data_IF_093606590072
#
_entry.id   IF_093606590072
#
_cell.length_a   1.000
_cell.length_b   1.000
_cell.length_c   1.000
_cell.angle_alpha   90.00
_cell.angle_beta   90.00
_cell.angle_gamma   90.00
#
_symmetry.space_group_name_H-M   'P 1'
#
loop_
_entity.id
_entity.type
_entity.pdbx_description
1 polymer ?
#
# COMPACT_ATOMS: atom_id res chain seq x y z
N UNK A 1 12.64 4.44 -14.04
CA UNK A 1 13.10 5.78 -12.83
C UNK A 1 12.94 4.94 -11.94
N UNK A 2 13.57 5.06 -10.68
CA UNK A 2 13.48 4.93 -9.64
C UNK A 2 12.41 4.94 -8.79
N UNK A 3 11.71 3.80 -7.56
CA UNK A 3 10.61 4.32 -7.18
C UNK A 3 11.61 4.82 -5.71
N UNK A 4 11.21 6.07 -5.50
CA UNK A 4 12.10 6.83 -4.13
C UNK A 4 10.98 6.78 -2.99
N UNK A 5 11.87 6.71 -1.52
CA UNK A 5 11.25 6.89 -0.25
C UNK A 5 9.78 7.83 -0.78
N UNK A 6 10.29 9.05 -0.99
CA UNK A 6 9.12 9.70 -1.44
C UNK A 6 7.90 9.41 -2.18
N UNK A 7 8.12 8.73 -3.22
CA UNK A 7 7.35 8.11 -3.54
C UNK A 7 6.06 7.06 -2.79
N UNK A 8 7.17 6.17 -2.24
CA UNK A 8 6.24 5.38 -1.05
C UNK A 8 5.88 6.18 -0.15
N UNK A 9 5.78 7.15 -0.08
CA UNK A 9 5.10 8.11 1.47
C UNK A 9 3.88 8.77 0.61
N UNK A 10 4.36 8.64 -1.20
CA UNK A 10 3.10 9.47 -1.54
C UNK A 10 2.05 8.77 -1.98
N UNK A 11 2.61 7.31 -1.74
CA UNK A 11 1.40 6.57 -2.10
C UNK A 11 1.30 5.71 -0.95
N UNK A 12 1.75 5.99 0.11
CA UNK A 12 0.99 5.58 1.50
C UNK A 12 -0.05 6.39 1.80
N UNK A 13 0.48 7.94 1.61
CA UNK A 13 -0.86 8.90 1.55
C UNK A 13 -1.91 9.16 0.95
N UNK A 14 -1.88 8.82 -0.31
CA UNK A 14 -2.93 8.33 -1.43
C UNK A 14 -3.74 7.02 -1.10
N UNK A 15 -3.16 5.78 -0.09
CA UNK A 15 -3.80 5.09 0.42
C UNK A 15 -5.29 5.50 1.28
N UNK A 16 -4.27 6.21 2.91
CA UNK A 16 -4.73 7.00 3.99
C UNK A 16 -6.16 7.69 3.32
N UNK A 17 -5.88 8.48 2.23
CA UNK A 17 -6.69 9.06 2.39
C UNK A 17 -8.16 8.49 1.39
N UNK A 18 -7.76 7.42 1.04
CA UNK A 18 -8.60 6.29 0.36
C UNK A 18 -9.35 5.37 0.78
N UNK A 19 -8.71 4.79 2.22
CA UNK A 19 -8.74 3.61 2.57
C UNK A 19 -10.08 3.69 2.85
N UNK A 20 -11.24 4.36 2.93
CA UNK A 20 -12.65 3.79 3.02
C UNK A 20 -13.22 3.24 1.87
N UNK A 21 -12.67 4.05 0.84
CA UNK A 21 -13.36 4.04 0.04
C UNK A 21 -12.70 2.39 -1.21
N UNK A 22 -11.43 2.14 -0.75
CA UNK A 22 -10.81 0.71 -0.94
C UNK A 22 -11.04 -0.20 -0.19
N UNK A 23 -11.67 -0.16 1.09
CA UNK A 23 -12.41 -1.28 2.05
C UNK A 23 -13.95 -1.25 1.33
N UNK A 24 -14.55 -0.36 1.21
CA UNK A 24 -16.06 -1.03 0.16
C UNK A 24 -15.90 -1.36 -0.76
N UNK A 25 -15.00 -1.09 -1.72
CA UNK A 25 -14.67 -1.80 -3.23
C UNK A 25 -13.70 -2.88 -3.25
N UNK A 26 -13.12 -3.33 -2.06
CA UNK A 26 -11.64 -4.63 -2.23
C UNK A 26 -12.25 -4.94 -1.25
N UNK A 27 -12.61 -4.87 -0.06
CA UNK A 27 -12.53 -5.77 1.27
C UNK A 27 -11.32 -5.55 2.44
N UNK A 28 -11.25 -6.58 3.25
CA UNK A 28 -10.42 -6.75 3.55
C UNK A 28 -9.03 -7.32 2.72
N UNK A 29 -8.36 -6.95 1.98
CA UNK A 29 -7.45 -7.68 1.20
C UNK A 29 -5.66 -6.21 1.23
N UNK A 30 -5.13 -7.22 0.64
CA UNK A 30 -3.35 -6.12 0.62
C UNK A 30 -3.47 -5.88 -0.47
N UNK A 31 -3.59 -4.23 -1.11
CA UNK A 31 -3.25 -3.40 -1.65
C UNK A 31 -1.79 -3.20 -2.27
N UNK A 32 -1.98 -3.31 -3.25
CA UNK A 32 -0.46 -2.83 -4.41
C UNK A 32 -0.35 -1.49 -5.20
N UNK A 33 0.27 -0.81 -4.37
CA UNK A 33 -0.20 0.52 -5.08
C UNK A 33 1.18 1.22 -5.51
N UNK A 34 1.00 1.76 -6.54
CA UNK A 34 2.33 2.57 -7.30
C UNK A 34 1.91 3.89 -7.93
N UNK A 35 2.64 4.75 -7.73
CA UNK A 35 2.03 5.93 -8.93
C UNK A 35 0.37 6.64 -8.34
N UNK A 36 0.16 5.67 -7.06
CA UNK A 36 -1.23 6.15 -7.02
C UNK A 36 -1.99 5.56 -7.81
N UNK A 37 -2.01 4.61 -8.24
CA UNK A 37 -3.24 3.44 -8.63
C UNK A 37 -2.67 2.45 -7.78
N UNK A 38 -4.33 1.66 -7.85
CA UNK A 38 -3.98 0.34 -7.17
C UNK A 38 -3.71 -1.08 -8.59
N UNK A 39 -2.58 -1.66 -8.18
CA UNK A 39 -1.80 -2.41 -9.37
C UNK A 39 -2.94 -4.11 -9.24
N UNK A 40 -3.21 -4.01 -7.55
CA UNK A 40 -4.39 -5.09 -7.54
C UNK A 40 -4.43 -5.02 -5.80
N UNK A 41 -5.19 -6.16 -5.63
CA UNK A 41 -5.60 -6.71 -4.17
C UNK A 41 -5.66 -8.13 -4.00
N UNK A 42 -5.02 -8.73 -2.91
CA UNK A 42 -4.62 -10.10 -2.49
C UNK A 42 -5.08 -10.30 -1.17
N UNK A 43 -4.92 -11.33 -1.01
CA UNK A 43 -5.11 -11.74 0.40
C UNK A 43 -4.21 -12.52 1.29
N UNK A 44 -2.96 -12.41 0.75
CA UNK A 44 -1.47 -11.82 1.45
C UNK A 44 -0.71 -11.65 0.46
N UNK A 45 0.56 -10.92 1.28
CA UNK A 45 1.95 -9.93 0.96
C UNK A 45 2.49 -11.51 -0.16
N UNK A 46 2.71 -12.51 0.38
CA UNK A 46 2.96 -13.66 -0.78
C UNK A 46 2.53 -13.43 -2.14
N UNK A 47 1.20 -14.02 -1.75
CA UNK A 47 0.63 -13.94 -3.47
C UNK A 47 0.63 -12.78 -4.09
N UNK A 48 0.71 -11.59 -3.65
CA UNK A 48 0.99 -10.17 -3.94
C UNK A 48 2.28 -9.80 -4.74
N UNK A 49 3.32 -10.50 -3.89
CA UNK A 49 4.76 -10.50 -4.86
C UNK A 49 4.27 -11.36 -5.94
N UNK A 50 3.80 -12.44 -5.88
CA UNK A 50 4.11 -13.97 -6.47
C UNK A 50 3.60 -13.45 -7.70
N UNK A 51 2.22 -12.17 -7.95
CA UNK A 51 1.76 -12.15 -9.28
C UNK A 51 2.05 -10.74 -10.02
N UNK A 52 3.02 -10.13 -8.94
CA UNK A 52 3.51 -8.83 -9.38
C UNK A 52 4.85 -9.12 -10.22
N UNK A 53 5.22 -9.90 -9.59
CA UNK A 53 6.95 -9.94 -9.50
C UNK A 53 7.34 -10.30 -11.58
N UNK A 54 6.45 -10.98 -12.14
CA UNK A 54 6.61 -10.51 -13.85
C UNK A 54 6.68 -9.52 -14.48
N UNK A 55 5.69 -8.68 -13.87
CA UNK A 55 5.77 -7.20 -14.29
C UNK A 55 6.63 -6.18 -13.54
N UNK A 56 6.22 -6.57 -12.29
CA UNK A 56 7.04 -5.38 -11.35
C UNK A 56 8.72 -5.53 -10.61
N UNK A 57 9.21 -4.95 -9.95
CA UNK A 57 10.68 -5.00 -9.68
C UNK A 57 9.71 -5.08 -7.78
N UNK A 58 10.26 -6.08 -7.22
CA UNK A 58 9.98 -5.83 -5.72
C UNK A 58 10.45 -4.56 -5.20
N UNK A 59 9.53 -3.53 -4.27
CA UNK A 59 9.94 -2.62 -4.14
C UNK A 59 9.99 -1.45 -4.93
N UNK A 60 9.28 -1.44 -6.07
CA UNK A 60 9.08 -0.37 -6.96
C UNK A 60 7.76 -0.39 -6.95
N UNK A 61 6.84 -1.14 -5.51
CA UNK A 61 5.42 -0.91 -5.14
C UNK A 61 5.61 -0.57 -3.62
N UNK A 62 4.24 -0.34 -2.84
CA UNK A 62 3.99 -0.34 -1.80
C UNK A 62 2.90 -1.49 -1.42
N UNK A 63 2.92 -2.54 -0.20
CA UNK A 63 1.31 -3.40 -0.64
C UNK A 63 0.67 -3.21 1.27
N UNK A 64 0.04 -2.49 0.93
CA UNK A 64 -1.08 -1.95 2.17
C UNK A 64 -1.88 -2.91 2.64
N UNK A 65 -2.11 -3.31 3.84
CA UNK A 65 -3.01 -4.01 4.00
C UNK A 65 -4.79 -2.57 4.42
N UNK A 66 -5.60 -3.29 3.52
CA UNK A 66 -6.50 -2.60 3.79
C UNK A 66 -7.71 -3.23 5.17
N UNK A 67 -7.40 -2.72 6.43
CA UNK A 67 -8.39 -3.27 7.18
C UNK A 67 -9.60 -2.11 7.25
N UNK A 68 -9.71 -0.91 6.82
CA UNK A 68 -11.15 -0.23 7.08
C UNK A 68 -10.84 0.23 8.80
N UNK A 69 -9.99 -0.05 9.47
CA UNK A 69 -9.70 0.44 10.80
C UNK A 69 -8.73 1.48 10.68
N UNK A 70 -8.82 3.25 10.70
CA UNK A 70 -7.78 4.13 10.56
C UNK A 70 -7.12 3.85 11.91
N UNK A 71 -6.91 3.31 12.81
CA UNK A 71 -6.27 3.28 14.08
C UNK A 71 -5.03 2.51 13.85
N UNK A 72 -5.31 1.45 13.00
CA UNK A 72 -4.21 0.76 12.23
C UNK A 72 -2.96 1.09 11.24
N UNK A 73 -3.31 2.38 10.89
CA UNK A 73 -2.24 2.84 9.65
C UNK A 73 -1.95 4.72 10.50
N UNK A 74 -2.39 4.63 11.77
CA UNK A 74 -2.04 5.79 12.42
C UNK A 74 -0.52 5.54 13.12
N UNK A 75 -0.29 4.22 13.66
CA UNK A 75 0.96 3.62 14.21
C UNK A 75 1.58 4.02 13.28
N UNK A 76 1.76 3.57 11.93
CA UNK A 76 2.51 3.52 10.72
C UNK A 76 2.85 4.72 10.31
N UNK A 77 2.15 5.98 10.57
CA UNK A 77 2.23 7.08 10.25
C UNK A 77 3.32 7.94 10.87
N UNK A 78 3.07 8.09 12.23
CA UNK A 78 3.78 8.09 13.88
C UNK A 78 5.01 7.83 13.57
N UNK A 79 5.87 6.66 13.12
CA UNK A 79 6.62 5.82 13.02
C UNK A 79 7.74 6.62 11.50
N UNK A 80 6.72 7.36 10.56
CA UNK A 80 7.54 7.64 9.51
C UNK A 80 7.84 9.25 10.03
N UNK A 81 7.50 9.65 11.06
CA UNK A 81 6.79 10.92 11.21
C UNK A 81 8.40 10.92 12.31
N UNK A 82 8.37 10.52 13.24
CA UNK A 82 9.20 9.80 14.68
C UNK A 82 10.81 9.85 14.12
N UNK A 83 10.87 8.84 12.71
CA UNK A 83 11.97 8.87 12.13
C UNK A 83 12.65 7.72 12.32
N UNK A 84 11.53 6.87 12.40
CA UNK A 84 11.98 5.14 12.71
C UNK A 84 12.58 4.45 11.31
#
# INVERSE_FOLDING_TARGET
MEYTDEDRKADFDFFIKNYQNFYKEYGHKFLAIKDKKVLGAYDSVTETISDLTPTYEVGSYIIQECTGDESAYRTTIMRLIIGG
#
